data_IF_889745544012
#
_entry.id   IF_889745544012
#
_cell.length_a   1.000
_cell.length_b   1.000
_cell.length_c   1.000
_cell.angle_alpha   90.00
_cell.angle_beta   90.00
_cell.angle_gamma   90.00
#
_symmetry.space_group_name_H-M   'P 1'
#
loop_
_entity.id
_entity.type
_entity.pdbx_description
1 polymer ?
#
# COMPACT_ATOMS: atom_id res chain seq x y z
N UNK A 1 23.69 3.42 -7.85
CA UNK A 1 22.08 2.88 -6.96
C UNK A 1 21.49 3.65 -5.53
N UNK A 2 20.91 4.19 -5.09
CA UNK A 2 20.90 4.66 -3.85
C UNK A 2 20.95 3.71 -3.34
N UNK A 3 20.93 3.24 -2.10
CA UNK A 3 20.32 1.93 -1.21
C UNK A 3 19.19 2.17 -0.56
N UNK A 4 18.33 1.65 -0.67
CA UNK A 4 17.18 1.73 -0.41
C UNK A 4 16.58 1.81 1.10
N UNK A 5 17.84 1.36 2.02
CA UNK A 5 18.06 1.60 3.64
C UNK A 5 17.34 -0.45 4.09
N UNK A 6 17.25 -0.15 5.32
CA UNK A 6 16.63 -1.37 5.94
C UNK A 6 16.11 -1.18 7.28
N UNK A 7 15.10 -1.19 7.68
CA UNK A 7 14.69 -1.61 9.22
C UNK A 7 15.14 -2.51 9.76
N UNK A 8 15.09 -1.82 11.04
CA UNK A 8 15.94 -3.14 12.26
C UNK A 8 15.28 -3.29 13.36
N UNK A 9 14.41 -4.20 13.64
CA UNK A 9 13.31 -4.35 14.81
C UNK A 9 14.32 -5.61 15.66
N UNK A 10 14.04 -5.05 16.69
CA UNK A 10 14.50 -5.75 17.76
C UNK A 10 13.46 -5.90 19.21
N UNK A 11 13.85 -7.56 19.26
CA UNK A 11 12.47 -8.00 20.50
C UNK A 11 13.68 -8.26 21.76
N UNK A 12 13.31 -7.57 22.37
CA UNK A 12 14.21 -8.58 23.62
C UNK A 12 12.93 -8.48 25.34
N UNK A 13 13.58 -8.73 26.51
CA UNK A 13 12.73 -8.83 27.45
C UNK A 13 12.00 -7.55 27.78
N UNK A 14 13.27 -6.67 27.58
CA UNK A 14 12.84 -5.06 28.08
C UNK A 14 11.60 -4.57 27.04
N UNK A 15 11.46 -5.09 26.08
CA UNK A 15 10.18 -4.58 24.60
C UNK A 15 10.60 -4.79 23.43
N UNK A 16 10.35 -3.58 22.73
CA UNK A 16 10.51 -3.74 21.00
C UNK A 16 11.15 -2.26 20.72
N UNK A 17 12.18 -2.38 19.90
CA UNK A 17 12.33 -1.27 19.29
C UNK A 17 12.88 -1.50 17.58
N UNK A 18 12.26 -0.50 17.39
CA UNK A 18 12.48 -0.13 15.97
C UNK A 18 13.45 0.90 15.21
N UNK A 19 14.05 0.53 14.55
CA UNK A 19 15.23 1.33 14.13
C UNK A 19 15.34 1.24 12.45
N UNK A 20 15.11 2.51 11.54
CA UNK A 20 15.12 2.44 10.32
C UNK A 20 16.98 3.83 9.89
N UNK A 21 17.19 3.29 8.97
CA UNK A 21 18.36 3.73 8.35
C UNK A 21 18.15 4.01 6.87
N UNK A 22 16.62 4.31 6.62
CA UNK A 22 16.14 4.71 5.04
C UNK A 22 16.73 5.94 5.00
N UNK A 23 17.26 6.04 3.39
CA UNK A 23 17.83 7.59 3.40
C UNK A 23 16.61 8.56 3.24
N UNK A 24 15.90 9.01 4.27
CA UNK A 24 14.33 9.67 3.48
C UNK A 24 15.11 11.33 2.64
N UNK A 25 16.10 11.22 3.04
CA UNK A 25 16.35 12.70 2.46
C UNK A 25 17.32 12.70 1.34
N UNK A 26 16.98 11.18 1.06
CA UNK A 26 17.14 11.00 -0.41
C UNK A 26 16.23 11.88 -1.74
N UNK A 27 15.50 12.07 -1.50
CA UNK A 27 14.50 13.30 -2.34
C UNK A 27 15.53 14.32 -2.25
N UNK A 28 16.29 14.69 -1.64
CA UNK A 28 17.60 16.05 -2.26
C UNK A 28 17.63 15.82 -3.03
N UNK A 29 18.12 15.39 -3.61
CA UNK A 29 18.70 15.19 -5.36
C UNK A 29 18.36 15.78 -6.58
N UNK A 30 16.56 15.84 -6.22
CA UNK A 30 15.77 16.58 -6.79
C UNK A 30 15.98 18.63 -6.68
N UNK A 31 16.63 18.39 -5.91
CA UNK A 31 16.73 20.12 -5.02
C UNK A 31 18.15 20.87 -6.67
N UNK A 32 17.39 22.00 -7.28
CA UNK A 32 18.23 22.33 -8.15
C UNK A 32 17.85 21.77 -9.71
N UNK A 33 16.81 21.03 -9.82
CA UNK A 33 16.83 20.07 -11.43
C UNK A 33 15.13 20.51 -11.47
N UNK A 34 14.64 20.63 -12.62
CA UNK A 34 13.12 21.55 -13.28
C UNK A 34 12.63 20.24 -12.91
N UNK A 35 11.36 20.90 -12.96
CA UNK A 35 10.12 20.14 -12.78
C UNK A 35 9.89 18.94 -13.49
N UNK A 36 10.28 18.74 -14.81
CA UNK A 36 9.83 18.28 -15.71
C UNK A 36 11.15 17.03 -15.45
N UNK A 37 12.70 17.12 -15.50
CA UNK A 37 13.54 16.63 -14.93
C UNK A 37 13.39 15.41 -13.77
N UNK A 38 12.78 15.96 -12.75
CA UNK A 38 12.51 15.59 -11.89
C UNK A 38 11.52 14.41 -11.70
N UNK A 39 10.05 14.73 -12.35
CA UNK A 39 9.09 13.79 -13.10
C UNK A 39 9.32 12.77 -13.78
N UNK A 40 10.32 12.92 -14.47
CA UNK A 40 11.05 11.76 -15.62
C UNK A 40 12.02 10.64 -14.70
N UNK A 41 12.73 11.35 -13.64
CA UNK A 41 13.63 10.72 -12.92
C UNK A 41 13.01 10.03 -11.67
N UNK A 42 12.04 10.64 -10.94
CA UNK A 42 11.87 10.40 -9.80
C UNK A 42 11.29 8.38 -9.76
N UNK A 43 10.22 8.51 -10.88
CA UNK A 43 9.49 6.95 -10.77
C UNK A 43 11.30 5.62 -10.55
N UNK A 44 12.18 6.32 -11.38
CA UNK A 44 12.93 5.11 -11.83
C UNK A 44 13.84 5.11 -10.15
N UNK A 45 13.85 5.87 -9.53
CA UNK A 45 14.31 5.63 -7.90
C UNK A 45 13.78 4.60 -7.49
N UNK A 46 12.32 4.33 -7.56
CA UNK A 46 11.80 3.65 -6.16
C UNK A 46 10.71 2.29 -7.36
N UNK A 47 11.45 1.05 -7.51
CA UNK A 47 11.15 0.06 -7.62
C UNK A 47 9.93 -0.57 -7.22
N UNK A 48 9.08 -0.37 -6.16
CA UNK A 48 7.84 -1.45 -5.72
C UNK A 48 6.97 -0.40 -5.70
N UNK A 49 6.83 0.91 -6.10
CA UNK A 49 6.03 1.81 -6.16
C UNK A 49 5.94 3.40 -6.41
N UNK A 50 6.86 2.68 -8.00
CA UNK A 50 7.03 4.14 -9.02
C UNK A 50 5.99 4.29 -9.31
N UNK A 51 4.81 4.01 -9.76
CA UNK A 51 3.65 4.75 -10.07
C UNK A 51 3.18 5.67 -9.25
N UNK A 52 2.72 4.91 -8.11
CA UNK A 52 2.49 6.01 -6.97
C UNK A 52 2.88 7.35 -6.42
N UNK A 53 4.52 7.24 -6.63
CA UNK A 53 5.29 7.98 -6.72
C UNK A 53 5.09 9.27 -7.52
N UNK A 54 5.43 8.49 -8.78
CA UNK A 54 4.95 9.39 -10.13
C UNK A 54 3.67 10.30 -9.68
N UNK A 55 2.44 9.61 -9.12
CA UNK A 55 1.51 10.29 -9.46
C UNK A 55 1.07 11.22 -8.35
N UNK A 56 2.05 10.90 -6.90
CA UNK A 56 1.71 11.94 -6.08
C UNK A 56 3.35 12.91 -6.49
N UNK A 57 3.97 12.82 -7.30
CA UNK A 57 4.46 14.09 -7.43
C UNK A 57 4.29 14.89 -8.75
N UNK A 58 3.48 14.47 -9.15
CA UNK A 58 2.76 15.28 -10.63
C UNK A 58 2.11 16.36 -9.78
N UNK A 59 0.73 15.73 -9.20
CA UNK A 59 -0.12 16.01 -8.09
C UNK A 59 0.13 17.50 -6.82
N UNK A 60 1.75 17.13 -6.61
CA UNK A 60 2.60 18.39 -5.67
C UNK A 60 3.13 19.23 -6.60
N UNK A 61 3.19 19.10 -7.78
CA UNK A 61 4.06 20.00 -8.88
C UNK A 61 2.83 21.18 -9.78
N UNK A 62 1.75 19.97 -9.92
CA UNK A 62 0.53 20.83 -9.96
C UNK A 62 -0.22 21.37 -9.10
N UNK A 63 -0.70 21.27 -7.93
CA UNK A 63 -0.68 21.83 -6.54
C UNK A 63 -0.10 23.49 -6.66
N UNK A 64 1.20 23.16 -7.09
CA UNK A 64 1.97 24.47 -6.84
C UNK A 64 1.75 25.60 -7.72
N UNK A 65 1.70 24.84 -8.73
CA UNK A 65 1.64 25.75 -10.21
C UNK A 65 0.07 26.35 -10.48
N UNK A 66 -0.97 26.02 -9.31
CA UNK A 66 -2.23 26.01 -9.72
C UNK A 66 -3.25 25.40 -10.45
N UNK A 67 -2.53 24.13 -11.15
CA UNK A 67 -2.92 23.54 -12.68
C UNK A 67 -4.03 22.77 -11.74
N UNK A 68 -5.05 22.29 -12.27
CA UNK A 68 -6.47 21.78 -11.53
C UNK A 68 -6.17 20.66 -12.98
N UNK A 69 -6.02 19.64 -12.72
CA UNK A 69 -5.90 18.75 -13.70
C UNK A 69 -6.81 17.49 -14.55
N UNK A 70 -7.26 17.46 -15.59
CA UNK A 70 -8.69 16.62 -16.41
C UNK A 70 -9.04 15.64 -15.53
N UNK A 71 -10.26 15.61 -15.28
CA UNK A 71 -10.80 14.41 -14.34
C UNK A 71 -11.06 13.17 -14.90
N UNK A 72 -10.56 12.90 -16.32
CA UNK A 72 -10.20 11.74 -17.03
C UNK A 72 -8.59 11.62 -17.02
N UNK A 73 -7.72 12.68 -16.79
CA UNK A 73 -6.13 12.21 -16.30
C UNK A 73 -6.51 11.71 -14.78
N UNK A 74 -6.68 12.45 -14.60
CA UNK A 74 -7.15 12.13 -12.44
C UNK A 74 -7.73 10.27 -12.60
N UNK A 75 -8.64 9.92 -13.33
CA UNK A 75 -8.98 8.63 -13.42
C UNK A 75 -7.66 7.36 -13.83
N UNK A 76 -7.51 8.15 -15.01
CA UNK A 76 -6.38 7.29 -15.14
C UNK A 76 -4.92 7.16 -14.18
N UNK A 77 -4.76 7.74 -13.30
CA UNK A 77 -3.55 7.88 -12.58
C UNK A 77 -4.37 6.78 -11.09
N UNK A 78 -5.69 7.05 -10.59
CA UNK A 78 -6.16 6.03 -10.26
C UNK A 78 -5.77 4.52 -10.70
N UNK A 79 -5.93 4.93 -11.88
CA UNK A 79 -6.07 3.27 -12.12
C UNK A 79 -4.49 2.45 -12.63
N UNK A 80 -3.84 3.53 -12.90
CA UNK A 80 -1.98 2.97 -12.91
C UNK A 80 -1.80 2.78 -11.22
N UNK A 81 -2.25 3.39 -10.60
CA UNK A 81 -1.96 3.19 -8.84
C UNK A 81 -2.45 1.75 -8.81
N UNK A 82 -3.78 1.66 -8.71
CA UNK A 82 -4.69 0.66 -8.83
C UNK A 82 -3.52 -0.92 -9.58
N UNK A 83 -3.57 -0.84 -10.63
CA UNK A 83 -2.72 -1.82 -10.91
C UNK A 83 -1.39 -2.29 -10.37
N UNK A 84 0.01 -1.30 -9.72
CA UNK A 84 0.76 -1.10 -8.57
C UNK A 84 0.26 -2.05 -8.04
N UNK A 85 -0.88 -1.75 -7.17
CA UNK A 85 -1.22 -2.20 -5.64
C UNK A 85 -1.88 -3.69 -5.76
N UNK A 86 -2.40 -3.82 -6.97
CA UNK A 86 -2.81 -5.33 -7.42
C UNK A 86 -1.89 -6.21 -7.62
N UNK A 87 -0.68 -5.48 -8.22
CA UNK A 87 0.81 -6.53 -8.55
C UNK A 87 1.34 -6.98 -7.37
N UNK A 88 1.57 -5.84 -6.08
CA UNK A 88 2.35 -5.85 -4.97
C UNK A 88 1.36 -6.76 -4.04
N UNK A 89 0.01 -6.66 -3.95
CA UNK A 89 -0.59 -7.54 -3.30
C UNK A 89 -0.65 -8.86 -3.98
N UNK A 90 -0.68 -9.34 -4.87
CA UNK A 90 -0.57 -10.40 -5.65
C UNK A 90 1.02 -11.04 -5.82
N UNK A 91 1.88 -10.26 -5.64
CA UNK A 91 2.98 -10.84 -5.38
C UNK A 91 3.40 -11.24 -3.86
N UNK A 92 3.04 -10.51 -2.75
CA UNK A 92 2.77 -10.65 -1.31
C UNK A 92 2.13 -12.11 -1.35
N UNK A 93 0.92 -12.29 -1.83
CA UNK A 93 0.22 -13.42 -1.87
C UNK A 93 0.49 -14.86 -2.19
N UNK A 94 0.93 -15.04 -3.43
CA UNK A 94 1.33 -15.94 -4.66
C UNK A 94 2.53 -16.67 -4.38
N UNK A 95 3.45 -15.68 -4.18
CA UNK A 95 4.85 -15.56 -3.61
C UNK A 95 5.40 -15.60 -2.23
N UNK A 96 5.14 -15.01 -1.01
CA UNK A 96 5.27 -14.87 -0.16
C UNK A 96 4.59 -15.19 0.67
N UNK A 97 3.07 -15.75 0.68
CA UNK A 97 2.35 -16.46 1.33
C UNK A 97 2.52 -17.88 1.23
N UNK A 98 2.81 -17.99 0.13
CA UNK A 98 3.21 -19.32 -0.31
C UNK A 98 4.31 -19.81 0.26
N UNK A 99 5.54 -19.17 0.40
CA UNK A 99 6.80 -19.41 1.14
C UNK A 99 6.44 -19.94 2.67
N UNK A 100 5.68 -18.95 3.34
CA UNK A 100 5.35 -19.16 4.84
C UNK A 100 4.60 -20.44 5.41
N UNK A 101 3.81 -20.73 4.54
CA UNK A 101 2.47 -22.11 4.52
C UNK A 101 3.70 -23.34 3.68
N UNK A 102 5.04 -23.08 3.37
CA UNK A 102 6.15 -24.11 2.78
C UNK A 102 4.99 -24.57 1.18
N UNK A 103 4.61 -23.90 0.67
CA UNK A 103 4.15 -24.20 -0.95
C UNK A 103 4.55 -23.56 -2.12
N UNK A 104 4.70 -24.62 -3.34
CA UNK A 104 5.59 -24.33 -4.03
C UNK A 104 4.83 -22.91 -4.81
N UNK A 105 5.68 -21.27 -4.69
CA UNK A 105 5.40 -19.94 -5.39
C UNK A 105 4.82 -19.99 -6.62
N UNK A 106 3.80 -19.52 -6.98
CA UNK A 106 3.17 -19.17 -8.25
C UNK A 106 3.71 -18.20 -9.14
N UNK A 107 5.15 -18.72 -9.25
CA UNK A 107 5.83 -17.69 -10.21
C UNK A 107 5.39 -17.48 -11.76
N UNK A 108 4.58 -18.34 -12.66
CA UNK A 108 3.81 -18.88 -13.57
C UNK A 108 2.81 -17.77 -13.55
N UNK A 109 1.99 -17.74 -12.92
CA UNK A 109 0.91 -17.18 -12.96
C UNK A 109 1.01 -15.46 -12.34
N UNK A 110 2.12 -15.47 -11.26
CA UNK A 110 3.02 -14.18 -11.49
C UNK A 110 3.46 -13.24 -12.61
N UNK A 111 3.72 -13.93 -13.48
CA UNK A 111 4.67 -13.90 -14.91
C UNK A 111 3.45 -12.99 -15.31
N UNK A 112 2.52 -14.12 -15.93
CA UNK A 112 1.79 -13.91 -16.64
C UNK A 112 0.65 -12.38 -15.89
N UNK A 113 0.35 -12.24 -14.74
CA UNK A 113 -0.21 -11.09 -13.96
C UNK A 113 0.74 -10.08 -14.61
N UNK A 114 2.03 -9.69 -14.72
CA UNK A 114 3.03 -9.05 -15.13
C UNK A 114 2.53 -8.51 -16.46
N UNK A 115 2.74 -9.83 -17.55
CA UNK A 115 2.77 -9.15 -18.62
C UNK A 115 1.46 -8.32 -19.71
N UNK A 116 0.37 -9.46 -18.80
CA UNK A 116 -0.90 -8.55 -18.34
C UNK A 116 -1.21 -7.38 -18.40
N UNK A 117 -0.52 -6.70 -17.18
CA UNK A 117 -0.50 -5.52 -16.48
C UNK A 117 0.20 -4.59 -17.56
N UNK A 118 0.89 -5.06 -18.11
CA UNK A 118 2.44 -4.35 -18.69
C UNK A 118 1.34 -3.91 -20.47
N UNK A 119 0.84 -4.87 -20.76
CA UNK A 119 -0.54 -4.83 -22.01
C UNK A 119 -1.42 -3.83 -21.43
N UNK A 120 -1.95 -3.75 -20.45
CA UNK A 120 -3.24 -3.00 -20.20
C UNK A 120 -2.71 -1.31 -20.01
N UNK A 121 -1.49 -1.68 -19.33
CA UNK A 121 -1.01 -0.07 -19.07
C UNK A 121 -0.91 0.85 -20.23
N UNK A 122 0.04 0.04 -21.53
CA UNK A 122 0.28 0.57 -22.65
C UNK A 122 -1.16 1.15 -23.14
N UNK A 123 -2.28 0.18 -23.22
CA UNK A 123 -3.39 0.95 -23.53
C UNK A 123 -4.46 2.05 -23.10
N UNK A 124 -4.08 2.26 -21.74
CA UNK A 124 -5.01 2.99 -20.66
C UNK A 124 -3.94 4.75 -20.92
N UNK A 125 -2.68 4.24 -21.01
CA UNK A 125 -1.77 5.30 -21.86
C UNK A 125 -2.05 6.07 -23.19
N UNK A 126 -2.37 5.32 -24.08
CA UNK A 126 -2.29 5.78 -25.40
C UNK A 126 -3.65 5.97 -25.84
N UNK A 127 -4.72 5.19 -25.02
CA UNK A 127 -6.35 5.43 -26.04
C UNK A 127 -7.09 6.42 -24.96
N UNK A 128 -7.97 7.43 -25.74
CA UNK A 128 -9.30 8.47 -24.93
C UNK A 128 -9.39 7.12 -24.16
N UNK A 129 -9.76 8.02 -23.04
CA UNK A 129 -10.62 7.21 -21.69
C UNK A 129 -12.03 6.64 -22.11
N UNK A 130 -12.71 7.63 -23.39
CA UNK A 130 -14.04 6.72 -24.05
C UNK A 130 -13.98 5.79 -25.11
N UNK A 131 -12.67 5.78 -25.64
CA UNK A 131 -12.28 4.10 -26.60
C UNK A 131 -12.95 3.27 -25.59
N UNK A 132 -13.63 2.22 -25.97
CA UNK A 132 -13.62 0.90 -24.85
C UNK A 132 -12.93 -0.43 -26.08
N UNK A 133 -11.78 0.22 -25.70
CA UNK A 133 -10.60 -0.87 -26.55
C UNK A 133 -10.51 -2.15 -25.56
N UNK A 134 -9.38 -2.46 -26.44
CA UNK A 134 -9.12 -4.11 -25.57
C UNK A 134 -8.77 -4.44 -24.25
N UNK A 135 -9.49 -4.11 -23.20
CA UNK A 135 -8.95 -3.90 -21.84
C UNK A 135 -10.06 -4.65 -21.32
N UNK A 136 -10.71 -5.24 -21.85
CA UNK A 136 -11.78 -6.38 -21.17
C UNK A 136 -11.32 -7.13 -21.36
N UNK A 137 -10.12 -7.72 -22.18
CA UNK A 137 -9.41 -9.13 -22.47
C UNK A 137 -7.94 -9.03 -20.98
N UNK A 138 -8.30 -8.08 -21.30
CA UNK A 138 -6.78 -7.92 -20.22
C UNK A 138 -7.48 -7.73 -18.43
N UNK A 139 -8.19 -7.16 -18.42
CA UNK A 139 -9.31 -7.09 -16.85
C UNK A 139 -9.82 -8.56 -16.94
N UNK A 140 -10.32 -9.54 -17.61
CA UNK A 140 -10.46 -10.29 -17.25
C UNK A 140 -9.81 -11.87 -17.14
N UNK A 141 -8.35 -11.35 -18.10
CA UNK A 141 -7.31 -12.29 -17.47
C UNK A 141 -6.77 -12.18 -16.50
N UNK A 142 -6.52 -10.45 -15.94
CA UNK A 142 -6.40 -10.60 -14.29
C UNK A 142 -6.98 -11.62 -13.34
N UNK A 143 -8.63 -11.23 -13.70
CA UNK A 143 -9.70 -11.75 -13.00
C UNK A 143 -9.33 -13.06 -12.73
N UNK A 144 -9.53 -13.49 -13.83
CA UNK A 144 -9.22 -15.46 -13.94
C UNK A 144 -8.11 -15.99 -13.07
N UNK A 145 -7.06 -14.91 -13.49
CA UNK A 145 -5.98 -15.35 -12.31
C UNK A 145 -5.98 -15.50 -10.98
N UNK A 146 -6.63 -14.31 -10.48
CA UNK A 146 -7.11 -13.99 -9.30
C UNK A 146 -7.83 -15.16 -8.26
N UNK A 147 -9.28 -15.28 -9.30
CA UNK A 147 -10.12 -16.71 -9.01
C UNK A 147 -9.73 -17.46 -9.22
N UNK A 148 -8.49 -18.46 -9.88
CA UNK A 148 -7.96 -19.55 -9.75
C UNK A 148 -7.11 -19.52 -8.49
N UNK A 149 -6.23 -18.75 -8.20
CA UNK A 149 -4.86 -18.39 -7.65
C UNK A 149 -5.01 -17.79 -6.35
N UNK A 150 -6.17 -17.18 -6.42
CA UNK A 150 -5.92 -16.77 -4.94
C UNK A 150 -7.56 -16.76 -4.44
N UNK A 151 -8.43 -16.79 -4.83
CA UNK A 151 -9.80 -16.96 -4.15
C UNK A 151 -10.49 -18.03 -4.46
N UNK A 152 -10.07 -19.48 -5.26
CA UNK A 152 -10.68 -19.91 -5.69
C UNK A 152 -11.99 -19.74 -5.92
N UNK A 153 -12.94 -18.94 -5.68
CA UNK A 153 -14.24 -19.03 -6.57
C UNK A 153 -14.10 -17.60 -6.73
N UNK A 154 -15.31 -17.03 -7.76
CA UNK A 154 -15.30 -15.56 -8.18
C UNK A 154 -14.87 -14.54 -7.36
N UNK A 155 -13.95 -13.34 -7.87
CA UNK A 155 -14.02 -12.42 -7.16
C UNK A 155 -15.23 -11.62 -6.29
N UNK A 156 -16.13 -11.50 -7.12
CA UNK A 156 -17.69 -11.04 -6.77
C UNK A 156 -18.33 -11.54 -5.88
N UNK A 157 -18.02 -13.01 -5.97
CA UNK A 157 -18.72 -14.02 -4.81
C UNK A 157 -17.91 -14.05 -3.58
N UNK A 158 -16.36 -13.72 -3.39
CA UNK A 158 -15.90 -13.35 -2.45
C UNK A 158 -16.05 -12.47 -1.86
N UNK A 159 -16.17 -11.30 -2.68
CA UNK A 159 -16.29 -9.95 -1.78
C UNK A 159 -17.72 -10.38 -1.16
N UNK A 160 -18.69 -10.73 -1.44
CA UNK A 160 -19.60 -10.56 -0.89
C UNK A 160 -20.15 -11.29 0.27
N UNK A 161 -19.06 -12.43 0.65
CA UNK A 161 -19.04 -12.84 1.92
C UNK A 161 -19.15 -11.89 3.21
N UNK A 162 -19.88 -12.13 4.11
CA UNK A 162 -20.12 -11.15 5.04
C UNK A 162 -19.95 -11.64 6.42
N UNK A 163 -20.02 -12.75 6.58
CA UNK A 163 -19.77 -13.33 8.40
C UNK A 163 -19.22 -14.28 8.35
N UNK A 164 -18.71 -14.85 9.69
CA UNK A 164 -18.07 -15.74 10.12
C UNK A 164 -17.91 -17.34 9.24
N UNK A 165 -19.29 -17.71 9.28
CA UNK A 165 -20.00 -19.07 9.15
C UNK A 165 -19.45 -18.76 7.07
N UNK A 166 -19.75 -17.74 6.43
CA UNK A 166 -19.73 -17.88 5.12
C UNK A 166 -18.35 -18.27 4.87
N UNK A 167 -17.05 -17.72 5.58
CA UNK A 167 -15.77 -17.02 5.55
C UNK A 167 -15.11 -18.45 6.11
N UNK A 168 -15.95 -19.37 7.15
CA UNK A 168 -15.46 -20.80 7.28
C UNK A 168 -15.73 -21.70 6.30
N UNK A 169 -16.92 -21.55 5.42
CA UNK A 169 -17.48 -22.26 4.16
C UNK A 169 -16.11 -21.99 3.40
N UNK A 170 -15.75 -20.64 2.89
CA UNK A 170 -14.65 -20.41 1.61
C UNK A 170 -13.11 -20.99 2.26
N UNK A 171 -13.01 -20.93 3.83
CA UNK A 171 -11.89 -21.47 4.06
C UNK A 171 -11.81 -23.14 3.53
N UNK A 172 -12.93 -23.99 3.27
CA UNK A 172 -13.14 -25.56 3.42
C UNK A 172 -13.59 -25.61 1.55
N UNK A 173 -13.16 -24.74 0.76
CA UNK A 173 -13.14 -24.96 -0.37
C UNK A 173 -12.54 -25.82 -1.19
N UNK A 174 -12.94 -26.88 -2.24
CA UNK A 174 -12.26 -27.94 -2.58
C UNK A 174 -10.97 -27.66 -3.49
N UNK A 175 -10.57 -26.09 -4.18
CA UNK A 175 -10.06 -25.60 -4.97
C UNK A 175 -9.37 -24.78 -3.86
N UNK A 176 -8.44 -25.34 -2.93
CA UNK A 176 -7.41 -25.00 -2.32
C UNK A 176 -6.39 -24.14 -3.23
N UNK A 177 -6.51 -22.81 -2.09
CA UNK A 177 -5.73 -21.48 -2.85
C UNK A 177 -4.52 -21.21 -1.51
N UNK A 178 -3.34 -20.51 -2.27
CA UNK A 178 -2.55 -19.78 -1.31
C UNK A 178 -3.38 -18.68 0.10
N UNK A 179 -4.54 -18.22 -0.51
CA UNK A 179 -5.01 -17.33 0.27
C UNK A 179 -6.10 -18.39 1.71
N UNK A 180 -6.41 -19.52 1.23
CA UNK A 180 -6.95 -20.42 2.25
C UNK A 180 -6.18 -20.79 3.07
N UNK A 181 -4.68 -21.75 2.14
CA UNK A 181 -4.08 -21.96 3.22
C UNK A 181 -3.27 -21.47 3.89
N UNK A 182 -3.33 -20.20 3.90
CA UNK A 182 -2.24 -19.27 5.12
C UNK A 182 -3.68 -18.83 6.02
N UNK A 183 -4.85 -19.00 5.93
CA UNK A 183 -5.52 -18.25 6.96
C UNK A 183 -5.84 -19.55 7.34
N UNK A 184 -5.96 -20.57 6.90
CA UNK A 184 -6.16 -21.91 7.18
C UNK A 184 -4.86 -22.27 8.76
N UNK A 185 -3.67 -22.07 8.10
CA UNK A 185 -2.72 -21.71 8.87
C UNK A 185 -3.11 -21.10 10.31
N UNK A 186 -3.16 -19.70 10.29
CA UNK A 186 -3.22 -18.53 10.87
C UNK A 186 -4.43 -19.23 11.71
N UNK A 187 -5.58 -19.52 11.65
CA UNK A 187 -6.49 -20.43 12.79
C UNK A 187 -6.34 -21.01 13.67
N UNK A 188 -5.13 -22.52 12.70
CA UNK A 188 -5.17 -23.53 13.50
C UNK A 188 -3.89 -23.52 14.24
N UNK A 189 -3.24 -22.25 14.10
CA UNK A 189 -2.11 -21.55 14.94
C UNK A 189 -2.69 -21.03 16.17
N UNK A 190 -4.03 -20.72 16.03
CA UNK A 190 -4.68 -19.75 16.86
C UNK A 190 -4.28 -18.56 16.87
N UNK A 191 -3.66 -17.79 15.96
CA UNK A 191 -3.67 -16.66 15.76
C UNK A 191 -3.58 -15.57 15.37
N UNK A 192 -5.21 -15.31 15.36
CA UNK A 192 -6.44 -14.83 14.29
C UNK A 192 -5.97 -13.44 15.26
N UNK A 193 -6.09 -13.19 16.07
CA UNK A 193 -6.06 -11.76 17.00
C UNK A 193 -4.32 -11.52 17.52
N UNK A 194 -3.27 -12.24 16.69
CA UNK A 194 -1.93 -12.35 17.30
C UNK A 194 -1.65 -10.93 16.20
N UNK A 195 -1.33 -9.87 17.35
CA UNK A 195 -0.22 -8.32 17.05
C UNK A 195 -2.11 -7.20 17.39
N UNK A 196 -3.08 -7.93 17.45
CA UNK A 196 -4.29 -7.20 17.82
C UNK A 196 -3.58 -5.81 19.01
N UNK A 197 -4.13 -4.89 18.54
CA UNK A 197 -2.86 -3.87 19.30
C UNK A 197 -4.12 -2.52 18.96
N UNK A 198 -3.99 -0.72 20.05
CA UNK A 198 -4.44 0.36 19.77
C UNK A 198 -3.84 0.59 18.69
N UNK A 199 -4.56 1.41 17.63
CA UNK A 199 -3.47 1.61 16.61
C UNK A 199 -4.80 3.01 16.48
N UNK A 200 -4.14 4.00 15.58
CA UNK A 200 -4.93 5.19 15.29
C UNK A 200 -4.95 5.43 13.91
N UNK A 201 -5.82 5.27 13.34
CA UNK A 201 -5.70 5.16 11.62
C UNK A 201 -5.54 6.64 11.01
N UNK A 202 -4.76 6.64 10.16
CA UNK A 202 -4.54 8.17 9.48
C UNK A 202 -5.61 8.54 8.97
N UNK A 203 -5.92 9.63 9.44
CA UNK A 203 -7.06 10.42 8.38
C UNK A 203 -7.56 10.54 7.12
N UNK A 204 -8.56 9.72 6.45
CA UNK A 204 -8.80 9.62 5.28
C UNK A 204 -8.24 11.39 4.26
N UNK A 205 -8.91 12.01 5.01
CA UNK A 205 -8.63 14.12 4.75
C UNK A 205 -7.71 14.31 5.61
N UNK A 206 -6.24 15.07 5.21
CA UNK A 206 -5.63 15.43 5.55
C UNK A 206 -5.24 17.33 5.13
N UNK A 207 -5.25 17.82 5.80
CA UNK A 207 -4.87 19.24 5.48
C UNK A 207 -3.38 19.48 5.11
N UNK A 208 -3.31 19.87 3.93
CA UNK A 208 -2.54 20.31 2.85
C UNK A 208 -1.38 21.27 3.77
N UNK A 209 -2.49 22.55 3.90
CA UNK A 209 -1.63 23.63 5.12
C UNK A 209 -0.85 22.85 6.31
N UNK A 210 -1.66 22.18 6.69
CA UNK A 210 -0.91 21.53 7.90
C UNK A 210 -0.14 20.83 7.66
N UNK A 211 -0.04 20.03 6.97
CA UNK A 211 1.08 18.58 6.44
C UNK A 211 1.95 20.16 6.04
N UNK A 212 2.19 20.79 4.82
CA UNK A 212 3.36 21.43 4.60
C UNK A 212 4.18 21.94 6.37
N UNK A 213 3.28 22.62 6.68
CA UNK A 213 4.08 23.13 8.40
C UNK A 213 4.58 22.11 8.59
N UNK A 214 4.09 21.37 9.00
CA UNK A 214 4.78 19.56 9.57
C UNK A 214 5.89 19.27 8.65
N UNK A 215 5.44 18.99 7.23
CA UNK A 215 7.17 18.49 6.99
C UNK A 215 7.78 19.34 6.84
N UNK A 216 7.71 20.97 7.06
CA UNK A 216 8.89 21.89 7.09
C UNK A 216 10.40 21.34 8.14
N UNK A 217 9.37 20.36 8.92
CA UNK A 217 10.49 20.00 9.87
C UNK A 217 11.15 18.98 9.39
N UNK A 218 12.79 18.83 9.18
CA UNK A 218 13.20 17.09 8.72
C UNK A 218 12.63 15.98 9.52
N UNK A 219 12.70 16.25 11.00
CA UNK A 219 12.68 14.84 11.59
C UNK A 219 10.85 14.77 11.86
N UNK A 220 10.39 15.04 11.48
CA UNK A 220 8.86 15.49 11.43
C UNK A 220 8.59 13.74 10.34
N UNK A 221 9.16 14.06 9.27
CA UNK A 221 9.34 12.46 8.27
C UNK A 221 10.06 11.46 8.98
N UNK A 222 11.12 11.52 9.77
CA UNK A 222 11.77 10.28 10.12
C UNK A 222 10.23 9.73 11.35
N UNK A 223 10.04 10.39 11.72
CA UNK A 223 8.69 9.80 13.04
C UNK A 223 7.37 11.22 12.58
N UNK A 224 6.51 10.67 12.07
CA UNK A 224 5.52 11.44 11.79
C UNK A 224 4.33 11.10 13.02
N UNK A 225 3.79 12.16 13.26
CA UNK A 225 2.81 12.15 14.20
C UNK A 225 1.55 13.15 13.76
N UNK A 226 0.07 12.51 13.96
CA UNK A 226 -0.94 13.40 13.76
C UNK A 226 -1.63 13.27 14.91
N UNK A 227 -2.18 15.02 15.21
CA UNK A 227 -2.54 15.22 16.50
C UNK A 227 -2.21 14.60 17.91
N UNK A 228 -0.31 14.63 17.72
CA UNK A 228 0.42 13.89 18.73
C UNK A 228 0.14 12.28 18.66
N UNK A 229 -0.29 11.65 17.49
CA UNK A 229 -0.05 10.14 17.99
C UNK A 229 0.91 9.77 16.42
N UNK A 230 1.21 8.46 16.75
CA UNK A 230 1.63 7.81 15.69
C UNK A 230 0.50 7.31 14.92
N UNK A 231 0.49 7.33 13.90
CA UNK A 231 -1.20 6.59 12.85
C UNK A 231 -0.33 5.39 12.24
N UNK A 232 -1.50 4.64 11.64
CA UNK A 232 -1.42 3.54 10.91
C UNK A 232 -2.05 3.67 9.35
N UNK A 233 -1.24 3.60 8.61
CA UNK A 233 -1.74 3.78 7.12
C UNK A 233 -1.38 2.51 6.31
N UNK A 234 -2.65 1.60 6.50
CA UNK A 234 -2.70 0.15 5.48
C UNK A 234 -4.13 -0.26 5.09
N UNK A 235 -3.62 -1.50 4.26
CA UNK A 235 -5.42 -1.38 3.60
C UNK A 235 -6.87 -1.61 4.69
N UNK A 236 -6.31 -1.75 6.12
CA UNK A 236 -7.13 -2.55 6.63
C UNK A 236 -7.65 -1.10 7.47
N UNK A 237 -6.84 0.17 7.53
CA UNK A 237 -7.25 1.53 7.34
C UNK A 237 -8.34 2.07 6.46
N UNK A 238 -8.30 1.41 5.54
CA UNK A 238 -8.79 2.25 3.95
C UNK A 238 -10.07 1.58 3.48
N UNK A 239 -9.78 0.10 3.99
CA UNK A 239 -11.02 -0.98 3.11
C UNK A 239 -12.13 -0.99 3.99
N UNK A 240 -13.35 -0.93 3.46
CA UNK A 240 -14.37 -0.98 3.89
C UNK A 240 -15.18 -2.47 3.06
N UNK A 241 -15.37 -3.48 4.16
CA UNK A 241 -16.02 -4.69 3.29
C UNK A 241 -17.09 -5.45 4.84
N UNK A 242 -17.95 -5.66 4.89
CA UNK A 242 -18.71 -6.27 5.57
C UNK A 242 -17.64 -7.33 6.50
N UNK A 243 -17.32 -8.72 5.65
CA UNK A 243 -16.24 -9.55 6.35
C UNK A 243 -15.13 -8.93 6.95
N UNK A 244 -14.43 -7.61 6.63
CA UNK A 244 -13.83 -7.17 7.16
C UNK A 244 -14.02 -6.57 9.00
N UNK A 245 -15.10 -6.00 8.72
CA UNK A 245 -15.69 -5.75 9.93
C UNK A 245 -16.23 -6.23 10.84
N UNK A 246 -16.65 -7.64 10.34
CA UNK A 246 -17.23 -9.24 11.39
C UNK A 246 -16.04 -9.40 12.03
N UNK A 247 -14.86 -9.84 11.33
CA UNK A 247 -13.78 -10.00 11.64
C UNK A 247 -13.08 -9.02 12.54
N UNK A 248 -12.78 -8.04 12.46
CA UNK A 248 -12.58 -6.88 13.49
C UNK A 248 -13.14 -6.65 14.60
N UNK A 249 -14.65 -7.26 14.91
CA UNK A 249 -15.16 -7.06 15.72
C UNK A 249 -14.90 -8.67 16.48
N UNK A 250 -14.69 -9.76 16.41
CA UNK A 250 -14.71 -11.00 16.89
C UNK A 250 -12.50 -10.68 17.48
N UNK A 251 -11.68 -10.37 16.59
CA UNK A 251 -10.24 -10.24 16.83
C UNK A 251 -9.85 -8.76 16.43
N UNK A 252 -10.03 -7.87 16.76
CA UNK A 252 -9.62 -6.69 16.75
C UNK A 252 -8.52 -6.36 15.22
N UNK A 253 -7.50 -5.83 15.35
CA UNK A 253 -6.90 -5.44 13.89
C UNK A 253 -5.73 -6.35 14.39
N UNK A 254 -6.04 -7.82 14.53
CA UNK A 254 -5.16 -9.05 14.57
C UNK A 254 -4.64 -9.48 13.47
N UNK A 255 -4.01 -10.41 12.74
CA UNK A 255 -3.40 -10.47 11.90
C UNK A 255 -4.29 -11.63 11.08
N UNK A 256 -5.67 -11.97 11.25
CA UNK A 256 -6.11 -12.36 10.12
C UNK A 256 -6.92 -11.40 9.87
N UNK A 257 -7.32 -10.55 10.11
CA UNK A 257 -7.79 -9.14 9.92
C UNK A 257 -7.37 -8.44 8.89
N UNK A 258 -6.12 -8.22 9.08
CA UNK A 258 -4.97 -7.47 8.43
C UNK A 258 -4.75 -8.32 6.94
N UNK A 259 -4.98 -9.46 7.05
CA UNK A 259 -4.71 -10.47 5.48
C UNK A 259 -6.05 -10.41 5.09
N UNK A 260 -7.25 -10.72 5.26
CA UNK A 260 -8.55 -10.60 4.54
C UNK A 260 -8.92 -9.04 4.06
N UNK A 261 -8.52 -7.99 5.43
CA UNK A 261 -8.17 -7.05 4.19
C UNK A 261 -7.72 -6.37 3.19
N UNK A 262 -6.32 -7.19 3.28
CA UNK A 262 -5.47 -7.01 1.87
C UNK A 262 -6.57 -7.98 0.80
N UNK A 263 -7.30 -9.04 0.97
CA UNK A 263 -7.40 -9.51 0.33
C UNK A 263 -8.73 -8.99 -0.21
N UNK A 264 -9.27 -7.92 0.23
CA UNK A 264 -10.83 -7.23 0.09
C UNK A 264 -10.17 -6.03 -0.65
N UNK A 265 -9.16 -5.51 -0.53
CA UNK A 265 -8.53 -4.36 -0.80
C UNK A 265 -8.31 -4.97 -3.01
N UNK A 266 -7.73 -6.31 -3.04
CA UNK A 266 -7.79 -6.50 -4.18
C UNK A 266 -8.33 -7.03 -4.32
N UNK A 267 -9.72 -7.62 -3.93
CA UNK A 267 -10.89 -8.04 -4.55
C UNK A 267 -11.75 -6.57 -5.37
N UNK A 268 -11.32 -5.43 -4.56
CA UNK A 268 -12.09 -3.86 -4.93
C UNK A 268 -11.71 -3.52 -6.11
N UNK A 269 -10.58 -3.79 -6.08
CA UNK A 269 -9.30 -2.67 -7.05
C UNK A 269 -9.67 -3.83 -8.37
N UNK A 270 -9.59 -4.66 -8.29
CA UNK A 270 -9.79 -6.12 -9.42
C UNK A 270 -11.26 -5.45 -10.48
N UNK A 271 -12.69 -6.26 -9.80
CA UNK A 271 -13.70 -5.16 -10.06
C UNK A 271 -13.89 -4.09 -10.36
N UNK A 272 -12.83 -2.82 -9.93
CA UNK A 272 -13.30 -1.51 -9.60
C UNK A 272 -12.52 -1.23 -11.65
N UNK A 273 -11.54 -2.36 -11.83
CA UNK A 273 -10.89 -2.31 -13.37
C UNK A 273 -11.83 -2.10 -14.57
N UNK A 274 -13.19 -2.76 -14.19
CA UNK A 274 -14.42 -2.26 -15.47
C UNK A 274 -15.29 -1.72 -14.85
N UNK A 275 -15.34 -0.86 -14.37
CA UNK A 275 -16.10 0.29 -13.86
C UNK A 275 -15.64 1.56 -14.94
N UNK A 276 -16.76 2.06 -15.63
CA UNK A 276 -16.14 2.99 -16.57
C UNK A 276 -15.80 4.41 -16.09
N UNK A 277 -15.60 5.21 -16.65
CA UNK A 277 -15.28 6.31 -16.15
C UNK A 277 -16.42 7.56 -15.42
N UNK A 278 -17.70 7.01 -15.78
CA UNK A 278 -18.75 8.04 -15.53
C UNK A 278 -19.22 7.31 -14.69
N UNK A 279 -19.21 6.42 -14.12
CA UNK A 279 -19.26 5.26 -12.78
C UNK A 279 -18.36 5.70 -11.74
N UNK A 280 -17.23 6.47 -11.59
CA UNK A 280 -16.40 6.65 -10.59
C UNK A 280 -16.23 7.89 -10.12
N UNK A 281 -16.80 8.20 -8.91
CA UNK A 281 -17.02 9.29 -8.20
C UNK A 281 -16.03 10.34 -8.44
N UNK A 282 -15.74 11.16 -9.15
CA UNK A 282 -14.86 12.03 -9.75
C UNK A 282 -14.02 13.46 -9.15
N UNK A 283 -14.40 13.15 -7.64
CA UNK A 283 -14.42 13.87 -6.25
C UNK A 283 -12.82 13.64 -6.45
N UNK A 284 -11.34 14.46 -6.62
CA UNK A 284 -10.22 13.48 -6.48
C UNK A 284 -9.68 14.07 -5.14
N UNK A 285 -9.81 12.59 -4.39
CA UNK A 285 -9.79 12.62 -2.56
C UNK A 285 -8.29 12.83 -2.30
N UNK A 286 -7.22 13.04 -3.25
CA UNK A 286 -6.10 13.02 -3.38
C UNK A 286 -4.85 13.74 -3.80
N UNK A 287 -6.00 15.03 -4.16
CA UNK A 287 -4.90 16.44 -5.02
C UNK A 287 -4.87 17.29 -3.70
N UNK A 288 -3.65 18.32 -3.34
CA UNK A 288 -3.22 18.83 -2.60
C UNK A 288 -4.17 19.94 -2.59
N UNK A 289 -4.10 21.04 -1.65
CA UNK A 289 -5.23 22.08 -2.02
C UNK A 289 -4.04 22.80 -2.95
N UNK A 290 -4.72 23.96 -4.26
CA UNK A 290 -4.08 24.35 -4.74
C UNK A 290 -2.81 25.75 -4.27
N UNK A 291 -1.85 25.44 -4.48
CA UNK A 291 -0.66 26.16 -3.94
C UNK A 291 0.01 25.69 -2.84
N UNK A 292 -0.37 24.54 -2.12
CA UNK A 292 -0.16 23.96 -1.28
C UNK A 292 1.42 22.73 -1.88
N UNK A 293 1.40 23.00 -2.71
CA UNK A 293 2.78 21.47 -2.91
C UNK A 293 2.70 20.24 -2.24
N UNK A 294 1.36 20.04 -1.95
CA UNK A 294 1.50 18.50 -1.78
C UNK A 294 0.60 17.74 -2.71
N UNK A 295 1.12 16.66 -2.98
CA UNK A 295 0.33 15.79 -3.84
C UNK A 295 0.40 14.38 -3.22
N UNK A 296 -0.72 13.51 -3.37
CA UNK A 296 -0.30 12.10 -2.34
C UNK A 296 -1.43 10.88 -3.80
N UNK A 297 -1.15 9.78 -2.82
CA UNK A 297 -1.72 8.94 -3.56
C UNK A 297 -1.70 7.54 -2.51
N UNK A 298 -2.30 6.99 -2.69
CA UNK A 298 -2.56 5.49 -1.81
C UNK A 298 -1.93 4.79 -2.70
N UNK A 299 -0.71 4.24 -1.89
CA UNK A 299 0.15 3.17 -2.36
C UNK A 299 -0.44 1.81 -1.79
N UNK A 300 0.29 0.64 -2.25
CA UNK A 300 0.23 -0.43 -1.88
C UNK A 300 -0.21 -0.56 -0.14
N UNK A 301 1.11 -0.04 0.36
CA UNK A 301 1.60 0.17 1.74
C UNK A 301 0.80 1.14 2.40
N UNK A 302 0.14 1.85 1.93
CA UNK A 302 -0.66 3.17 2.36
C UNK A 302 -0.46 4.35 1.50
N UNK A 303 -0.97 5.85 2.51
CA UNK A 303 -0.96 6.62 1.88
C UNK A 303 1.08 7.19 1.68
N UNK A 304 0.89 7.59 0.75
CA UNK A 304 2.17 8.20 0.24
C UNK A 304 2.15 9.72 -0.21
N UNK A 305 2.75 10.76 0.38
CA UNK A 305 2.85 12.40 0.23
C UNK A 305 3.94 12.86 0.13
N UNK A 306 4.07 13.43 -0.67
CA UNK A 306 5.04 14.52 -1.92
C UNK A 306 4.94 16.19 -1.24
N UNK A 307 5.33 16.35 -0.49
CA UNK A 307 5.57 18.17 -0.52
C UNK A 307 6.96 18.50 -1.24
N UNK A 308 6.47 19.46 -2.43
CA UNK A 308 7.33 20.08 -3.39
C UNK A 308 7.22 21.95 -3.13
N UNK A 309 8.88 22.43 -3.00
CA UNK A 309 9.02 23.76 -3.54
C UNK A 309 9.34 24.19 -4.62
N UNK A 310 8.90 25.39 -5.56
CA UNK A 310 9.56 25.55 -7.00
C UNK A 310 9.91 27.00 -6.59
N UNK A 311 10.98 27.08 -7.26
CA UNK A 311 11.15 28.43 -7.61
C UNK A 311 11.48 28.38 -9.48
N UNK A 312 11.17 29.77 -9.51
CA UNK A 312 11.27 30.03 -11.30
C UNK A 312 13.11 30.70 -11.57
N UNK A 313 13.30 30.03 -11.96
CA UNK A 313 14.98 30.71 -12.23
C UNK A 313 15.01 30.32 -13.74
N UNK A 314 15.52 31.75 -14.09
CA UNK A 314 15.53 32.13 -16.14
C UNK A 314 14.60 31.39 -16.81
N UNK A 315 13.20 31.69 -16.43
CA UNK A 315 12.14 30.99 -17.27
C UNK A 315 11.77 29.78 -17.03
N UNK A 316 12.47 28.93 -15.95
CA UNK A 316 12.23 27.42 -15.72
C UNK A 316 11.95 27.23 -14.62
N UNK A 317 11.01 26.11 -14.31
CA UNK A 317 10.75 26.26 -12.99
C UNK A 317 11.71 24.83 -12.11
N UNK A 318 12.48 25.47 -10.91
CA UNK A 318 13.50 24.84 -10.32
C UNK A 318 12.84 23.81 -9.06
N UNK A 319 13.06 22.78 -8.93
CA UNK A 319 12.99 22.47 -7.46
C UNK A 319 13.44 22.94 -6.40
N UNK A 320 12.96 23.52 -5.50
CA UNK A 320 14.04 24.47 -4.20
C UNK A 320 14.01 23.70 -3.23
N UNK A 321 12.69 22.80 -3.06
CA UNK A 321 13.05 21.69 -1.44
C UNK A 321 12.05 20.32 -1.85
N UNK A 322 12.45 19.46 -1.90
CA UNK A 322 11.67 18.09 -2.55
C UNK A 322 11.47 16.92 -1.19
N UNK A 323 10.13 16.56 -0.56
CA UNK A 323 10.04 16.08 0.68
C UNK A 323 9.48 14.42 0.08
N UNK A 324 9.74 13.60 0.69
CA UNK A 324 8.81 12.08 0.45
C UNK A 324 8.01 11.98 1.65
N UNK A 325 6.97 11.51 2.03
CA UNK A 325 7.05 11.26 3.47
C UNK A 325 5.94 9.95 2.95
N UNK A 326 6.43 8.47 3.20
CA UNK A 326 5.89 7.45 2.93
C UNK A 326 5.19 6.50 3.77
N UNK A 327 4.21 5.43 3.64
CA UNK A 327 3.54 4.64 4.18
C UNK A 327 4.11 4.21 5.18
N UNK A 328 5.82 3.68 5.06
CA UNK A 328 6.76 3.03 5.85
C UNK A 328 6.94 3.80 7.07
N UNK A 329 7.10 5.09 6.98
CA UNK A 329 7.76 6.17 8.47
C UNK A 329 6.30 5.83 9.42
N UNK A 330 5.14 6.05 9.24
CA UNK A 330 4.08 5.81 9.40
C UNK A 330 3.61 4.54 10.29
N UNK A 331 3.59 3.43 9.70
CA UNK A 331 3.64 2.22 10.17
C UNK A 331 4.46 1.57 10.77
N UNK A 332 6.26 2.12 10.93
CA UNK A 332 7.17 1.43 11.37
C UNK A 332 7.65 2.69 12.41
N UNK A 333 7.12 3.72 12.39
CA UNK A 333 7.15 4.90 13.79
C UNK A 333 7.59 3.73 14.94
N UNK A 334 8.85 4.19 15.60
CA UNK A 334 9.56 3.33 16.89
C UNK A 334 7.90 3.44 18.03
N UNK A 335 6.79 4.08 17.98
CA UNK A 335 5.59 4.42 18.99
C UNK A 335 4.47 3.35 17.97
N UNK A 336 4.71 3.30 17.00
CA UNK A 336 3.67 3.09 15.87
C UNK A 336 2.80 1.63 15.48
N UNK A 337 2.08 1.22 14.94
CA UNK A 337 1.24 0.18 14.27
C UNK A 337 2.07 -1.23 14.99
N UNK A 338 3.52 -1.16 14.31
CA UNK A 338 4.18 -2.59 14.08
C UNK A 338 4.94 -2.65 16.09
N UNK A 339 5.29 -1.71 16.42
CA UNK A 339 5.95 -1.84 17.64
C UNK A 339 4.73 -2.32 18.75
N UNK A 340 3.89 -1.46 18.05
CA UNK A 340 2.52 -2.03 19.21
C UNK A 340 1.87 -2.97 19.25
N UNK A 341 1.97 -3.71 17.74
CA UNK A 341 1.50 -5.05 17.45
C UNK A 341 2.37 -6.12 18.25
N UNK A 342 3.94 -5.94 18.23
CA UNK A 342 5.22 -6.94 18.47
C UNK A 342 5.18 -6.33 20.02
N UNK A 343 4.47 -5.66 20.97
CA UNK A 343 4.50 -5.61 22.25
C UNK A 343 3.71 -6.36 22.71
N UNK A 344 2.51 -6.78 22.21
CA UNK A 344 1.70 -8.01 22.21
C UNK A 344 2.40 -9.77 22.54
N UNK A 345 3.01 -9.86 21.79
CA UNK A 345 3.38 -11.03 21.53
C UNK A 345 4.20 -11.79 22.99
N UNK A 346 3.88 -12.88 23.36
CA UNK A 346 5.09 -13.60 24.17
C UNK A 346 6.65 -13.84 24.05
N UNK A 347 7.32 -12.95 24.79
CA UNK A 347 8.94 -13.16 24.66
C UNK A 347 9.58 -14.32 24.68
N UNK A 348 8.61 -14.98 25.53
CA UNK A 348 8.90 -16.71 25.62
C UNK A 348 8.48 -17.81 24.60
N UNK A 349 7.79 -17.40 23.61
CA UNK A 349 6.59 -18.47 22.59
C UNK A 349 7.97 -18.82 22.03
N UNK A 350 8.14 -20.04 21.46
CA UNK A 350 8.84 -20.99 21.07
C UNK A 350 9.06 -20.63 19.19
N UNK A 351 7.66 -19.76 19.13
CA UNK A 351 7.67 -19.51 17.62
C UNK A 351 7.47 -17.93 17.76
N UNK A 352 8.11 -17.07 18.66
CA UNK A 352 7.96 -15.55 18.66
C UNK A 352 8.73 -15.32 16.99
N UNK A 353 9.81 -15.90 16.51
CA UNK A 353 10.02 -15.10 15.31
C UNK A 353 9.29 -15.35 14.43
N UNK A 354 8.67 -16.40 13.97
CA UNK A 354 7.40 -17.06 13.09
C UNK A 354 6.03 -15.53 13.48
N UNK A 355 6.06 -15.79 14.30
CA UNK A 355 4.44 -14.80 14.83
C UNK A 355 4.97 -13.25 14.60
N UNK A 356 6.41 -12.72 14.84
CA UNK A 356 6.89 -11.79 14.40
C UNK A 356 6.85 -11.43 13.24
N UNK A 357 7.58 -11.97 12.03
CA UNK A 357 7.25 -11.93 11.05
C UNK A 357 6.39 -12.25 10.33
N UNK A 358 5.19 -12.72 10.51
CA UNK A 358 3.66 -12.47 10.39
C UNK A 358 3.39 -11.36 10.46
N UNK A 359 3.31 -10.86 11.80
CA UNK A 359 2.60 -9.66 12.25
C UNK A 359 3.39 -8.78 11.04
N UNK A 360 5.33 -8.42 10.97
CA UNK A 360 5.50 -7.52 9.92
C UNK A 360 5.09 -7.75 8.45
N UNK A 361 5.17 -8.84 7.92
CA UNK A 361 4.73 -9.03 6.61
C UNK A 361 2.89 -8.49 6.60
N UNK A 362 2.39 -8.90 7.75
CA UNK A 362 0.98 -8.55 7.42
C UNK A 362 0.70 -6.62 7.11
N UNK A 363 1.79 -6.32 7.87
CA UNK A 363 1.81 -4.16 7.78
C UNK A 363 2.23 -3.81 6.55
N UNK A 364 3.80 -4.78 6.07
CA UNK A 364 4.44 -4.89 5.11
C UNK A 364 5.27 -3.81 4.69
N UNK A 365 7.01 -4.01 4.93
CA UNK A 365 7.11 -2.85 4.47
C UNK A 365 8.14 -2.44 3.03
N UNK A 366 8.24 -1.20 2.63
CA UNK A 366 8.39 -1.03 1.62
C UNK A 366 10.09 -1.78 0.88
N UNK A 367 10.77 -2.01 2.27
CA UNK A 367 12.03 -1.97 2.09
C UNK A 367 12.55 -3.53 3.14
N UNK A 368 13.63 -4.11 2.80
CA UNK A 368 14.17 -5.31 3.17
C UNK A 368 13.86 -4.36 5.05
N UNK A 369 13.50 -5.45 5.89
CA UNK A 369 14.17 -5.18 7.04
C UNK A 369 14.83 -6.68 7.99
N UNK A 370 15.27 -6.39 9.16
CA UNK A 370 16.37 -7.25 9.83
C UNK A 370 16.14 -7.42 11.23
N UNK A 371 14.78 -8.75 11.15
CA UNK A 371 14.19 -9.01 12.81
C UNK A 371 15.31 -9.80 13.60
N UNK A 372 15.74 -9.13 14.99
CA UNK A 372 16.60 -9.73 15.72
C UNK A 372 16.06 -10.03 17.17
N UNK A 373 16.42 -11.13 18.02
CA UNK A 373 15.76 -11.27 19.74
C UNK A 373 17.02 -11.33 20.32
N UNK A 374 16.94 -10.32 21.31
CA UNK A 374 18.29 -10.30 22.11
C UNK A 374 17.82 -11.09 23.59
#
# INVERSE_FOLDING_TARGET
MISDGAITISLNKAGVSIHSNRPIHASNIFEGKTVTETLQTLPLLFSVCGQAQSVAAQRACESIANIIPDPLQEITRERIVAQETIREHCWRILLGWAALVKQTPEQKSMALLLSTQQHYLKHINHSKPTDNGNYDNDSTTIKRILNKXIFGIPTEEWLSIADISQFEEWLKIKNITVATEMLNFIQQSGWNNLGSCRSQPLPTILSSERLTRLMENPLYIEQPLWDGEPCESTPLTRIHSPLVETLKENYGNGLIVRQVARLAELAQLVIGMDKTPSTVDSTPKNIGEIGSGIGRAQAARGELIHHVKIDEKEGKEIIKKYQILAPTEWNFHPEGVVAASLKTLNMKSPTIFEEATLIIGAIDPCVAYNLKYK
#
